data_IF_936719458786
#
_entry.id   IF_936719458786
#
_cell.length_a   1.000
_cell.length_b   1.000
_cell.length_c   1.000
_cell.angle_alpha   90.00
_cell.angle_beta   90.00
_cell.angle_gamma   90.00
#
_symmetry.space_group_name_H-M   'P 1'
#
loop_
_entity.id
_entity.type
_entity.pdbx_description
1 polymer ?
#
# COMPACT_ATOMS: atom_id res chain seq x y z
N UNK A 1 11.15 17.52 14.33
CA UNK A 1 10.76 17.12 13.59
C UNK A 1 9.15 17.67 13.04
N UNK A 2 8.72 18.16 12.16
CA UNK A 2 7.75 19.01 12.16
C UNK A 2 6.07 18.11 12.47
N UNK A 3 5.17 19.15 12.34
CA UNK A 3 3.74 18.43 13.17
C UNK A 3 3.29 17.80 12.11
N UNK A 4 3.70 17.52 10.38
CA UNK A 4 3.35 16.41 10.07
C UNK A 4 3.91 15.53 9.94
N UNK A 5 5.31 15.00 10.17
CA UNK A 5 5.95 14.30 10.96
C UNK A 5 5.31 13.19 11.99
N UNK A 6 5.15 14.19 12.65
CA UNK A 6 4.56 13.58 14.08
C UNK A 6 2.99 13.39 14.06
N UNK A 7 2.31 13.64 12.91
CA UNK A 7 1.02 13.24 12.59
C UNK A 7 1.19 11.40 11.75
N UNK A 8 2.29 11.60 10.62
CA UNK A 8 2.36 10.45 10.18
C UNK A 8 2.92 9.10 10.98
N UNK A 9 3.95 9.65 11.53
CA UNK A 9 4.70 8.26 12.50
C UNK A 9 3.13 8.14 13.78
N UNK A 10 2.24 8.77 13.72
CA UNK A 10 0.87 8.58 14.37
C UNK A 10 -0.07 7.28 13.72
N UNK A 11 0.17 7.40 12.23
CA UNK A 11 -0.27 6.40 11.43
C UNK A 11 0.46 5.10 11.24
N UNK A 12 1.29 5.06 11.49
CA UNK A 12 2.05 3.49 10.98
C UNK A 12 1.34 2.51 11.51
N UNK A 13 1.69 1.39 11.07
CA UNK A 13 0.86 0.70 11.02
C UNK A 13 -0.75 0.34 9.55
N UNK A 14 -0.50 1.90 9.46
CA UNK A 14 -2.30 1.96 8.93
C UNK A 14 -1.78 2.93 7.44
N UNK A 15 -0.22 3.16 7.52
CA UNK A 15 0.26 3.71 6.20
C UNK A 15 -0.07 3.16 5.02
N UNK A 16 0.19 1.45 4.73
CA UNK A 16 -0.31 0.52 3.85
C UNK A 16 -1.72 0.86 3.07
N UNK A 17 -2.99 0.87 4.38
CA UNK A 17 -4.18 1.37 3.66
C UNK A 17 -4.72 2.07 3.47
N UNK A 18 -3.71 3.60 3.84
CA UNK A 18 -3.83 4.95 3.10
C UNK A 18 -3.38 5.05 2.19
N UNK A 19 -1.89 4.37 1.38
CA UNK A 19 -1.73 4.42 0.09
C UNK A 19 -2.12 3.92 -0.81
N UNK A 20 -2.23 2.55 -0.09
CA UNK A 20 -3.64 1.82 -1.06
C UNK A 20 -4.64 2.13 -1.29
N UNK A 21 -5.50 2.74 -0.24
CA UNK A 21 -6.67 3.71 -1.06
C UNK A 21 -6.36 5.12 -1.80
N UNK A 22 -5.45 5.87 -1.26
CA UNK A 22 -5.03 6.74 -1.92
C UNK A 22 -4.85 6.21 -3.57
N UNK A 23 -3.73 5.15 -3.88
CA UNK A 23 -3.61 4.57 -4.93
C UNK A 23 -4.61 4.01 -5.70
N UNK A 24 -5.91 3.58 -5.12
CA UNK A 24 -6.89 2.64 -5.65
C UNK A 24 -7.85 4.29 -5.96
N UNK A 25 -8.32 4.98 -5.10
CA UNK A 25 -9.23 5.98 -5.79
C UNK A 25 -8.70 6.90 -6.54
N UNK A 26 -7.22 7.00 -6.41
CA UNK A 26 -6.39 7.81 -7.95
C UNK A 26 -6.68 7.52 -9.67
N UNK A 27 -6.16 5.32 -9.47
CA UNK A 27 -6.43 4.92 -9.97
C UNK A 27 -8.19 5.16 -10.55
N UNK A 28 -8.99 4.66 -9.81
CA UNK A 28 -10.42 5.03 -10.57
C UNK A 28 -10.48 5.89 -11.07
N UNK A 29 -10.06 7.14 -10.60
CA UNK A 29 -10.81 8.67 -10.88
C UNK A 29 -9.65 8.87 -12.71
N UNK A 30 -8.71 8.20 -12.42
CA UNK A 30 -8.12 8.59 -14.15
C UNK A 30 -8.47 7.51 -14.96
N UNK A 31 -9.32 6.67 -14.55
CA UNK A 31 -9.75 5.25 -15.52
C UNK A 31 -11.01 5.91 -15.85
N UNK A 32 -11.67 6.74 -15.21
CA UNK A 32 -12.88 7.37 -15.06
C UNK A 32 -13.25 8.44 -16.33
N UNK A 33 -12.51 9.32 -15.85
CA UNK A 33 -11.96 10.41 -16.72
C UNK A 33 -11.68 10.48 -17.89
N UNK A 34 -10.50 9.42 -18.18
CA UNK A 34 -10.01 8.82 -19.60
C UNK A 34 -10.96 8.15 -19.90
N UNK A 35 -12.47 7.30 -19.78
CA UNK A 35 -13.15 7.20 -20.03
C UNK A 35 -14.09 8.01 -20.90
N UNK A 36 -14.56 8.94 -20.19
CA UNK A 36 -14.89 10.46 -20.62
C UNK A 36 -14.58 10.97 -21.92
N UNK A 37 -13.21 10.95 -22.07
CA UNK A 37 -12.50 11.98 -23.10
C UNK A 37 -12.37 11.35 -23.73
N UNK A 38 -12.07 9.48 -24.02
CA UNK A 38 -12.08 8.84 -25.02
C UNK A 38 -13.07 7.92 -25.32
N UNK A 39 -14.06 8.04 -24.77
CA UNK A 39 -15.28 7.07 -26.11
C UNK A 39 -16.98 7.75 -25.14
N UNK A 40 -16.85 8.71 -24.69
CA UNK A 40 -18.61 9.39 -24.32
C UNK A 40 -18.28 10.65 -25.30
N UNK A 41 -17.22 10.78 -26.44
CA UNK A 41 -17.36 12.15 -27.28
C UNK A 41 -19.12 11.97 -27.98
N UNK A 42 -19.91 11.11 -27.95
CA UNK A 42 -20.83 11.28 -29.22
C UNK A 42 -22.14 11.56 -27.96
N UNK A 43 -22.02 12.05 -26.80
CA UNK A 43 -22.88 12.24 -25.44
C UNK A 43 -22.94 13.56 -25.62
N UNK A 44 -24.54 14.59 -25.47
CA UNK A 44 -24.73 15.51 -25.79
C UNK A 44 -23.79 16.65 -24.17
N UNK A 45 -23.92 15.64 -23.47
CA UNK A 45 -23.40 16.92 -22.03
C UNK A 45 -21.28 16.20 -22.19
N UNK A 46 -21.13 15.98 -23.33
CA UNK A 46 -19.39 15.21 -23.12
C UNK A 46 -18.48 16.51 -23.10
N UNK A 47 -19.04 17.69 -23.91
CA UNK A 47 -18.35 19.13 -23.92
C UNK A 47 -18.69 19.78 -22.60
N UNK A 48 -19.45 19.97 -22.05
CA UNK A 48 -20.07 20.25 -20.53
C UNK A 48 -18.69 19.81 -19.60
N UNK A 49 -19.08 18.51 -19.57
CA UNK A 49 -17.76 17.57 -18.52
C UNK A 49 -16.54 17.43 -19.09
N UNK A 50 -15.81 17.65 -20.17
CA UNK A 50 -14.66 17.59 -20.70
C UNK A 50 -13.70 18.35 -20.08
N UNK A 51 -13.85 19.76 -19.77
CA UNK A 51 -12.97 20.30 -18.29
C UNK A 51 -13.16 19.82 -17.20
N UNK A 52 -13.80 19.27 -16.33
CA UNK A 52 -13.97 18.66 -15.58
C UNK A 52 -12.83 17.21 -15.39
N UNK A 53 -12.62 16.33 -16.44
CA UNK A 53 -12.34 15.52 -16.73
C UNK A 53 -10.63 15.94 -16.86
N UNK A 54 -10.93 16.51 -17.72
CA UNK A 54 -8.83 16.99 -17.64
C UNK A 54 -8.23 17.31 -16.67
N UNK A 55 -9.16 18.46 -15.65
CA UNK A 55 -8.72 18.70 -14.09
C UNK A 55 -8.66 17.34 -13.23
N UNK A 56 -9.97 16.63 -13.55
CA UNK A 56 -9.73 15.25 -12.77
C UNK A 56 -8.69 13.97 -13.24
N UNK A 57 -8.10 14.08 -14.35
CA UNK A 57 -6.96 13.06 -15.05
C UNK A 57 -5.42 13.85 -13.89
N UNK A 58 -5.72 15.19 -14.23
CA UNK A 58 -4.30 15.92 -13.65
C UNK A 58 -3.95 15.53 -12.21
N UNK A 59 -5.02 16.15 -11.82
CA UNK A 59 -5.28 15.65 -9.98
C UNK A 59 -4.59 14.43 -9.38
N UNK A 60 -5.34 13.23 -10.47
CA UNK A 60 -5.23 11.40 -9.81
C UNK A 60 -3.83 11.20 -10.33
N UNK A 61 -3.47 11.60 -11.45
CA UNK A 61 -1.85 11.68 -11.85
C UNK A 61 -1.00 12.08 -10.77
N UNK A 62 -1.13 13.21 -10.32
CA UNK A 62 -0.21 14.03 -9.41
C UNK A 62 -0.35 12.93 -7.90
N UNK A 63 -1.81 12.86 -7.27
CA UNK A 63 -1.83 11.34 -6.20
C UNK A 63 -0.83 10.39 -6.69
N UNK A 64 -1.13 9.93 -8.30
CA UNK A 64 -0.81 8.78 -8.37
C UNK A 64 0.70 8.90 -8.26
N UNK A 65 1.71 9.36 -8.48
CA UNK A 65 2.95 9.80 -8.60
C UNK A 65 3.97 9.45 -7.05
N UNK A 66 2.92 9.98 -6.53
CA UNK A 66 3.20 10.41 -5.22
C UNK A 66 3.31 8.82 -4.27
N UNK A 67 1.65 8.46 -4.21
CA UNK A 67 0.75 7.49 -3.73
C UNK A 67 1.84 5.74 -4.23
N UNK A 68 1.89 5.84 -5.31
CA UNK A 68 2.33 4.97 -5.97
C UNK A 68 3.75 3.79 -5.55
N UNK A 69 4.74 4.51 -5.06
CA UNK A 69 6.22 4.14 -4.88
C UNK A 69 5.87 3.58 -3.21
N UNK A 70 5.17 4.04 -2.54
CA UNK A 70 5.24 3.96 -1.12
C UNK A 70 3.75 3.07 -1.08
N UNK A 71 2.90 2.70 -1.63
CA UNK A 71 2.08 1.53 -2.05
C UNK A 71 2.63 0.29 -2.60
N UNK A 72 3.78 0.30 -3.79
CA UNK A 72 4.53 -0.56 -4.13
C UNK A 72 5.42 -1.06 -2.76
N UNK A 73 6.49 0.12 -2.27
CA UNK A 73 6.98 -0.79 -1.21
C UNK A 73 6.20 -0.95 -0.11
N UNK A 74 5.58 -0.50 0.46
CA UNK A 74 4.60 -1.52 1.64
C UNK A 74 4.20 -2.60 1.10
N UNK A 75 4.08 -3.20 0.04
CA UNK A 75 2.81 -4.26 -0.38
C UNK A 75 4.26 -4.97 -0.70
N UNK A 76 5.69 -4.58 -1.27
CA UNK A 76 6.64 -5.55 -0.70
C UNK A 76 6.92 -6.23 0.34
N UNK A 77 6.88 -5.71 1.42
CA UNK A 77 6.94 -5.70 2.68
C UNK A 77 5.92 -6.78 3.07
N UNK A 78 4.67 -6.74 2.43
CA UNK A 78 3.55 -7.57 2.46
C UNK A 78 4.07 -9.10 2.44
N UNK A 79 4.62 -9.10 0.87
CA UNK A 79 4.83 -10.20 0.00
C UNK A 79 6.01 -10.97 0.94
N UNK A 80 6.97 -9.81 1.14
CA UNK A 80 7.89 -11.01 1.76
C UNK A 80 7.70 -11.73 3.26
N UNK A 81 6.75 -10.93 3.77
CA UNK A 81 6.30 -11.77 5.06
C UNK A 81 5.40 -12.92 4.99
N UNK A 82 4.51 -12.74 3.41
CA UNK A 82 3.82 -14.04 2.81
C UNK A 82 5.14 -15.22 2.39
N UNK A 83 5.58 -14.70 1.84
CA UNK A 83 6.75 -15.45 1.49
C UNK A 83 7.36 -16.37 2.68
N UNK A 84 7.93 -15.79 3.64
CA UNK A 84 8.58 -16.65 4.94
C UNK A 84 7.42 -17.00 5.64
N UNK A 85 5.71 -16.60 5.23
CA UNK A 85 5.15 -17.93 6.01
C UNK A 85 4.70 -19.13 5.51
N UNK A 86 5.36 -19.11 4.02
CA UNK A 86 5.25 -20.08 2.78
C UNK A 86 6.66 -21.24 3.56
N UNK A 87 7.54 -20.66 4.08
CA UNK A 87 8.56 -21.40 4.38
C UNK A 87 8.50 -22.81 5.31
N UNK A 88 8.36 -24.24 4.65
CA UNK A 88 7.86 -25.13 5.70
C UNK A 88 9.65 -25.45 6.01
N UNK A 89 10.80 -25.36 5.73
CA UNK A 89 12.27 -25.46 6.42
C UNK A 89 12.23 -24.25 7.99
N UNK A 90 12.79 -24.73 9.11
CA UNK A 90 12.88 -24.37 10.17
C UNK A 90 13.93 -23.20 10.30
N UNK A 91 15.12 -24.11 9.33
CA UNK A 91 16.49 -23.92 9.55
C UNK A 91 16.66 -22.61 8.24
N UNK A 92 15.76 -22.81 7.14
CA UNK A 92 16.07 -21.18 6.46
C UNK A 92 15.06 -19.92 6.51
N UNK A 93 13.69 -20.38 7.60
CA UNK A 93 13.21 -19.48 7.78
C UNK A 93 14.19 -19.02 8.93
N UNK A 94 14.48 -19.30 10.16
CA UNK A 94 15.93 -18.80 10.89
C UNK A 94 17.00 -17.66 10.18
N UNK A 95 17.10 -18.57 8.93
CA UNK A 95 18.24 -17.74 8.39
C UNK A 95 17.16 -16.27 7.82
N UNK A 96 16.60 -16.22 7.02
CA UNK A 96 15.70 -15.11 6.63
C UNK A 96 14.72 -14.09 7.99
N UNK A 97 14.73 -14.82 9.21
CA UNK A 97 14.19 -14.03 10.14
C UNK A 97 14.11 -12.69 10.22
N UNK A 98 15.45 -11.99 10.01
CA UNK A 98 15.81 -10.55 10.15
C UNK A 98 15.58 -9.83 8.78
N UNK A 99 14.90 -10.48 7.86
CA UNK A 99 13.91 -9.87 6.60
C UNK A 99 12.66 -9.93 6.88
N UNK A 100 11.88 -10.65 7.65
CA UNK A 100 10.68 -10.86 8.41
C UNK A 100 10.48 -9.66 9.90
N UNK A 101 11.53 -9.50 10.32
CA UNK A 101 11.52 -8.73 11.52
C UNK A 101 11.38 -6.89 11.09
N UNK A 102 12.81 -6.68 10.18
CA UNK A 102 12.39 -6.01 9.24
C UNK A 102 10.90 -5.66 8.58
N UNK A 103 10.55 -5.96 7.91
CA UNK A 103 9.30 -6.10 7.00
C UNK A 103 7.94 -5.91 7.97
N UNK A 104 7.89 -6.83 9.25
CA UNK A 104 7.00 -6.38 10.32
C UNK A 104 7.24 -5.10 11.00
N UNK A 105 8.21 -4.67 11.00
CA UNK A 105 8.30 -3.02 11.96
C UNK A 105 8.37 -2.36 10.88
N UNK A 106 8.86 -2.66 9.68
CA UNK A 106 8.31 -1.51 9.00
C UNK A 106 6.59 -1.21 8.25
N UNK A 107 6.00 -2.05 8.24
CA UNK A 107 4.88 -2.24 8.20
C UNK A 107 4.21 -1.51 9.22
N UNK A 108 4.06 -1.82 10.82
CA UNK A 108 3.71 -1.74 12.03
C UNK A 108 2.43 -2.41 12.15
N UNK A 109 1.43 -2.02 12.85
CA UNK A 109 -0.07 -2.30 13.18
C UNK A 109 0.06 -3.79 13.49
N UNK A 110 -1.20 -4.69 12.98
CA UNK A 110 -1.26 -5.90 13.44
C UNK A 110 -0.05 -7.12 12.28
N UNK A 111 0.75 -6.27 11.61
CA UNK A 111 1.10 -7.13 11.27
C UNK A 111 2.54 -7.82 11.66
N UNK A 112 3.25 -6.84 12.67
CA UNK A 112 3.57 -6.99 13.52
C UNK A 112 3.73 -8.39 14.71
N UNK A 113 2.05 -8.84 15.15
CA UNK A 113 1.92 -9.10 16.06
C UNK A 113 1.71 -9.95 15.29
N UNK A 114 1.27 -10.45 14.04
CA UNK A 114 1.29 -11.50 13.34
C UNK A 114 2.45 -11.98 13.02
N UNK A 115 3.38 -11.31 12.44
CA UNK A 115 4.71 -12.09 12.59
C UNK A 115 5.13 -12.45 13.53
N UNK A 116 4.94 -11.99 14.96
CA UNK A 116 5.92 -12.55 15.93
C UNK A 116 4.61 -14.02 16.53
N UNK A 117 3.16 -14.06 16.34
CA UNK A 117 2.36 -15.14 16.65
C UNK A 117 3.10 -16.35 15.40
N UNK A 118 3.21 -15.77 14.35
CA UNK A 118 4.06 -17.13 13.36
C UNK A 118 5.17 -17.62 14.07
N UNK A 119 6.25 -16.99 14.30
CA UNK A 119 7.35 -17.32 14.78
C UNK A 119 7.35 -18.11 16.15
N UNK A 120 6.53 -17.34 17.40
CA UNK A 120 5.85 -18.57 18.34
C UNK A 120 5.56 -19.71 17.89
N UNK A 121 4.05 -20.21 16.64
CA UNK A 121 3.88 -21.30 16.47
C UNK A 121 4.79 -22.43 15.70
N UNK A 122 5.85 -21.29 15.21
CA UNK A 122 7.00 -22.34 14.33
C UNK A 122 8.12 -22.45 15.75
N UNK A 123 8.38 -22.20 17.00
CA UNK A 123 8.95 -22.74 18.09
C UNK A 123 10.24 -21.72 18.00
N UNK A 124 9.96 -20.74 16.84
CA UNK A 124 11.53 -20.03 16.63
C UNK A 124 11.24 -18.57 17.64
N UNK A 125 10.37 -17.81 18.46
CA UNK A 125 10.05 -17.45 19.29
C UNK A 125 9.41 -17.53 20.55
N UNK A 126 9.66 -16.82 21.83
CA UNK A 126 8.89 -17.59 23.07
C UNK A 126 8.40 -16.36 23.23
N UNK A 127 6.63 -17.07 22.99
CA UNK A 127 5.62 -15.73 23.80
C UNK A 127 5.76 -15.03 25.07
N UNK A 128 5.96 -13.68 24.66
CA UNK A 128 6.35 -12.63 26.08
C UNK A 128 4.46 -12.46 26.88
#
# INVERSE_FOLDING_TARGET
MGIFGNMWEKQHGRQLLIAATAFGAAAVLLMVSAYQLLFLQNNADWGELTGAAIGMIVLSSIVLIVATPEFLNLRGYVNVLAELKEIESTSELKRRRSEGDEAAKSLGAGHAQSWDDFLVSKGLKKRK
#
